data_IF_391643763097
#
_entry.id   IF_391643763097
#
_cell.length_a   1.000
_cell.length_b   1.000
_cell.length_c   1.000
_cell.angle_alpha   90.00
_cell.angle_beta   90.00
_cell.angle_gamma   90.00
#
_symmetry.space_group_name_H-M   'P 1'
#
loop_
_entity.id
_entity.type
_entity.pdbx_description
1 polymer ?
#
# COMPACT_ATOMS: atom_id res chain seq x y z
N UNK A 1 -27.58 3.35 21.51
CA UNK A 1 -27.12 3.46 22.71
C UNK A 1 -25.79 2.17 22.29
N UNK A 2 -24.48 3.06 21.96
CA UNK A 2 -23.14 1.81 21.31
C UNK A 2 -23.36 1.01 23.05
N UNK A 3 -23.05 -0.15 23.28
CA UNK A 3 -22.02 -0.76 23.93
C UNK A 3 -20.92 0.03 24.50
N UNK A 4 -20.46 0.26 25.27
CA UNK A 4 -19.54 0.59 26.33
C UNK A 4 -18.69 -0.91 26.41
N UNK A 5 -17.51 -0.32 25.11
CA UNK A 5 -16.53 -1.55 24.39
C UNK A 5 -15.68 -1.40 25.84
N UNK A 6 -15.98 -2.27 26.62
CA UNK A 6 -15.06 -3.04 27.36
C UNK A 6 -13.35 -2.88 26.78
N UNK A 7 -12.42 -2.42 27.11
CA UNK A 7 -10.46 -2.57 26.44
C UNK A 7 -10.43 -4.43 26.64
N UNK A 8 -10.45 -4.95 25.54
CA UNK A 8 -10.15 -6.43 25.85
C UNK A 8 -8.86 -6.40 26.24
N UNK A 9 -8.11 -6.86 27.58
CA UNK A 9 -7.29 -7.51 27.70
C UNK A 9 -6.48 -8.28 26.91
N UNK A 10 -5.66 -7.52 25.82
CA UNK A 10 -4.51 -8.90 25.24
C UNK A 10 -3.84 -9.53 25.60
N UNK A 11 -3.79 -10.93 25.73
CA UNK A 11 -3.39 -12.04 26.81
C UNK A 11 -1.90 -12.17 26.46
N UNK A 12 -1.67 -11.57 24.80
CA UNK A 12 -0.09 -11.51 23.97
C UNK A 12 0.20 -10.22 23.49
N UNK A 13 1.41 -9.80 24.49
CA UNK A 13 1.70 -8.38 23.44
C UNK A 13 2.31 -9.05 22.08
N UNK A 14 2.41 -8.25 20.71
CA UNK A 14 3.35 -8.18 19.83
C UNK A 14 4.64 -8.46 20.43
N UNK A 15 5.71 -8.55 19.80
CA UNK A 15 7.07 -9.02 20.05
C UNK A 15 7.52 -7.75 19.56
N UNK A 16 8.30 -7.07 20.56
CA UNK A 16 9.01 -5.70 20.41
C UNK A 16 8.15 -4.68 21.63
N UNK A 17 6.59 -5.51 22.39
CA UNK A 17 6.43 -4.62 23.23
C UNK A 17 6.42 -5.52 24.53
N UNK A 18 6.45 -4.90 25.80
CA UNK A 18 6.07 -5.80 27.14
C UNK A 18 5.15 -4.58 27.47
N UNK A 19 4.56 -5.13 28.93
CA UNK A 19 4.22 -4.53 29.94
C UNK A 19 4.95 -3.17 30.50
N UNK A 20 4.42 -2.39 31.20
CA UNK A 20 4.52 -1.53 31.86
C UNK A 20 4.39 -2.00 33.36
N UNK A 21 6.12 -2.21 33.98
CA UNK A 21 6.22 -2.63 35.53
C UNK A 21 5.12 -1.73 36.48
N UNK A 22 4.69 -0.51 36.03
CA UNK A 22 4.34 0.52 36.78
C UNK A 22 2.36 -0.06 36.85
N UNK A 23 2.27 -0.10 35.03
CA UNK A 23 0.94 -0.35 34.49
C UNK A 23 0.69 -1.45 33.97
N UNK A 24 0.44 -2.50 33.85
CA UNK A 24 0.03 -3.53 33.56
C UNK A 24 -0.88 -3.45 32.22
N UNK A 25 -1.51 -2.55 31.96
CA UNK A 25 -2.50 -2.36 31.05
C UNK A 25 -1.81 -1.56 29.83
N UNK A 26 -0.52 -0.45 30.42
CA UNK A 26 0.06 -0.17 29.37
C UNK A 26 1.63 -0.87 28.98
N UNK A 27 1.47 -0.77 27.31
CA UNK A 27 2.24 -1.20 26.60
C UNK A 27 3.45 -0.30 26.43
N UNK A 28 4.65 -0.60 26.90
CA UNK A 28 6.30 -0.08 26.84
C UNK A 28 6.71 -0.70 25.61
N UNK A 29 7.68 0.07 25.12
CA UNK A 29 8.43 -0.55 23.91
C UNK A 29 9.61 -1.20 24.40
N UNK A 30 9.83 -2.45 24.02
CA UNK A 30 11.39 -3.57 24.41
C UNK A 30 12.28 -2.97 23.24
N UNK A 31 13.29 -1.93 23.73
CA UNK A 31 14.24 -1.49 22.91
C UNK A 31 14.90 -3.16 22.07
N UNK A 32 15.21 -4.29 22.64
CA UNK A 32 16.27 -5.18 21.93
C UNK A 32 15.21 -5.66 21.30
N UNK A 33 13.58 -6.30 21.21
CA UNK A 33 13.09 -6.84 20.35
C UNK A 33 12.40 -5.62 19.20
N UNK A 34 12.64 -4.47 19.66
CA UNK A 34 11.61 -3.27 18.85
C UNK A 34 13.21 -3.48 17.47
N UNK A 35 14.43 -3.02 17.90
CA UNK A 35 15.36 -2.79 16.82
C UNK A 35 15.03 -4.08 15.91
N UNK A 36 14.96 -5.66 16.41
CA UNK A 36 14.75 -6.87 15.50
C UNK A 36 13.50 -6.44 14.34
N UNK A 37 12.14 -6.06 15.02
CA UNK A 37 11.17 -5.39 14.02
C UNK A 37 11.30 -4.23 13.31
N UNK A 38 12.09 -3.33 13.65
CA UNK A 38 12.45 -1.80 12.84
C UNK A 38 13.39 -2.94 11.56
N UNK A 39 14.47 -3.71 11.85
CA UNK A 39 15.35 -4.54 10.85
C UNK A 39 14.49 -5.29 10.11
N UNK A 40 13.33 -6.06 10.29
CA UNK A 40 12.97 -6.85 9.73
C UNK A 40 11.97 -5.76 8.57
N UNK A 41 11.33 -4.50 8.73
CA UNK A 41 10.73 -3.63 8.26
C UNK A 41 11.54 -3.08 7.08
N UNK A 42 12.61 -2.47 7.98
CA UNK A 42 13.86 -2.02 6.63
C UNK A 42 14.63 -3.50 5.67
N UNK A 43 14.33 -4.69 6.13
CA UNK A 43 14.71 -5.86 5.26
C UNK A 43 13.55 -5.82 3.99
N UNK A 44 12.28 -5.68 4.34
CA UNK A 44 11.37 -5.66 3.72
C UNK A 44 11.15 -4.41 2.85
N UNK A 45 11.32 -3.49 2.96
CA UNK A 45 11.38 -2.40 2.34
C UNK A 45 12.57 -2.06 1.73
N UNK A 46 13.92 -3.20 1.60
CA UNK A 46 14.73 -3.19 0.48
C UNK A 46 14.53 -4.34 -0.16
N UNK A 47 13.22 -5.24 -0.49
CA UNK A 47 12.76 -5.80 -1.14
C UNK A 47 12.93 -7.37 -1.27
N UNK A 48 13.44 -7.46 0.38
CA UNK A 48 13.42 -8.72 0.81
C UNK A 48 12.52 -9.67 1.36
N UNK A 49 12.13 -10.78 0.54
CA UNK A 49 10.52 -11.56 1.11
C UNK A 49 10.60 -12.20 2.54
N UNK A 50 9.44 -12.68 3.26
CA UNK A 50 9.65 -12.94 3.78
C UNK A 50 10.31 -14.74 4.62
N UNK A 51 10.33 -15.04 3.48
CA UNK A 51 11.63 -16.53 3.62
C UNK A 51 12.91 -16.08 3.70
N UNK A 52 13.36 -14.73 3.05
CA UNK A 52 14.68 -14.42 3.07
C UNK A 52 14.85 -13.52 3.75
N UNK A 53 14.37 -13.05 4.83
CA UNK A 53 14.41 -12.32 6.24
C UNK A 53 14.53 -13.00 6.82
N UNK A 54 13.75 -14.63 7.25
CA UNK A 54 13.74 -15.41 8.17
C UNK A 54 14.89 -16.20 8.02
N UNK A 55 15.33 -16.86 6.63
CA UNK A 55 17.15 -17.17 6.96
C UNK A 55 17.92 -16.17 6.84
N UNK A 56 17.76 -15.13 7.05
CA UNK A 56 18.54 -13.88 7.52
C UNK A 56 18.67 -13.87 9.07
N UNK A 57 17.78 -13.54 9.19
CA UNK A 57 17.62 -13.25 10.88
C UNK A 57 18.44 -14.54 11.78
N UNK A 58 18.08 -16.00 11.03
CA UNK A 58 18.62 -17.18 11.54
C UNK A 58 19.91 -17.10 11.25
N UNK A 59 20.88 -16.44 10.15
CA UNK A 59 22.49 -16.86 9.83
C UNK A 59 22.95 -15.46 10.86
N UNK A 60 21.94 -14.47 11.28
CA UNK A 60 22.61 -13.81 11.83
C UNK A 60 22.53 -14.32 13.61
N UNK A 61 22.50 -15.07 14.17
CA UNK A 61 21.73 -15.90 15.26
C UNK A 61 20.62 -14.92 15.66
N UNK A 62 19.58 -14.37 15.27
CA UNK A 62 18.78 -13.71 16.27
C UNK A 62 17.58 -14.69 16.16
N UNK A 63 17.16 -14.36 18.21
CA UNK A 63 16.59 -15.20 18.92
C UNK A 63 15.25 -15.25 18.18
N UNK A 64 14.50 -16.40 18.14
CA UNK A 64 13.16 -16.11 17.35
C UNK A 64 11.91 -15.46 18.62
N UNK A 65 10.98 -14.74 18.33
CA UNK A 65 9.71 -14.52 19.08
C UNK A 65 9.55 -15.41 20.68
N UNK A 66 9.26 -16.79 20.31
CA UNK A 66 8.98 -17.49 21.13
C UNK A 66 10.48 -17.88 22.01
N UNK A 67 11.54 -18.01 21.33
CA UNK A 67 12.78 -18.30 22.11
C UNK A 67 13.21 -17.10 23.29
N UNK A 68 12.99 -16.00 22.42
CA UNK A 68 13.59 -14.42 23.10
C UNK A 68 12.73 -14.10 24.59
N UNK A 69 11.06 -14.34 24.29
CA UNK A 69 10.37 -14.60 25.64
C UNK A 69 11.02 -15.59 26.54
N UNK A 70 10.97 -16.87 26.10
CA UNK A 70 11.73 -17.76 27.27
C UNK A 70 12.97 -17.14 27.77
N UNK A 71 13.56 -17.11 27.39
CA UNK A 71 15.01 -16.68 27.52
C UNK A 71 15.04 -15.25 28.41
N UNK A 72 13.87 -14.09 28.44
CA UNK A 72 14.05 -12.96 29.30
C UNK A 72 12.80 -13.42 30.56
N UNK A 73 11.96 -14.46 30.52
CA UNK A 73 11.29 -15.24 31.45
C UNK A 73 9.72 -14.51 31.34
N UNK A 74 9.70 -13.84 30.20
CA UNK A 74 8.04 -13.21 29.49
C UNK A 74 7.45 -14.71 29.16
N UNK A 75 6.02 -14.04 29.81
CA UNK A 75 4.87 -15.18 29.40
C UNK A 75 4.74 -15.61 28.00
N UNK A 76 4.62 -16.70 27.73
CA UNK A 76 4.72 -17.54 26.25
C UNK A 76 4.35 -18.66 26.33
N UNK A 77 2.97 -18.64 25.32
CA UNK A 77 2.13 -19.73 25.21
C UNK A 77 2.86 -20.98 24.85
N UNK A 78 3.82 -20.97 24.05
CA UNK A 78 4.54 -21.94 23.35
C UNK A 78 5.60 -22.12 24.05
N UNK A 79 6.22 -23.49 24.19
CA UNK A 79 7.78 -23.99 24.62
C UNK A 79 8.73 -23.67 23.29
N UNK A 80 9.97 -22.93 23.66
CA UNK A 80 10.98 -22.71 22.21
C UNK A 80 11.08 -24.08 21.56
N UNK A 81 11.11 -23.93 20.44
CA UNK A 81 11.70 -24.83 19.38
C UNK A 81 13.14 -25.63 19.75
N UNK A 82 13.78 -26.52 19.55
CA UNK A 82 15.09 -27.43 19.17
C UNK A 82 15.87 -26.44 19.01
N UNK A 83 15.84 -25.16 17.72
CA UNK A 83 16.55 -24.34 17.03
C UNK A 83 15.95 -23.34 17.82
N UNK A 84 16.58 -22.38 18.92
CA UNK A 84 16.25 -21.03 19.14
C UNK A 84 16.30 -19.79 17.91
N UNK A 85 16.90 -20.33 16.89
CA UNK A 85 17.21 -19.29 15.71
C UNK A 85 16.28 -19.28 14.80
N UNK A 86 15.33 -20.57 14.46
CA UNK A 86 14.27 -21.18 13.70
C UNK A 86 13.60 -20.02 13.45
N UNK A 87 13.26 -18.83 12.64
CA UNK A 87 12.46 -17.85 11.69
C UNK A 87 12.05 -18.47 11.02
N UNK A 88 10.27 -18.53 10.96
CA UNK A 88 9.48 -19.09 9.98
C UNK A 88 9.57 -17.70 9.40
N UNK A 89 8.64 -17.95 7.57
CA UNK A 89 8.24 -17.03 6.97
C UNK A 89 7.19 -16.46 7.53
N UNK A 90 6.27 -17.17 7.61
CA UNK A 90 4.85 -16.61 8.69
C UNK A 90 5.02 -15.55 9.92
N UNK A 91 5.98 -16.24 10.88
CA UNK A 91 6.45 -14.85 11.96
C UNK A 91 6.54 -14.03 11.37
N UNK A 92 7.50 -13.76 9.99
CA UNK A 92 7.75 -12.76 9.84
C UNK A 92 6.82 -11.77 9.26
N UNK A 93 6.15 -12.89 8.25
CA UNK A 93 4.40 -12.10 7.86
C UNK A 93 3.79 -11.44 8.45
N UNK A 94 3.64 -12.10 9.68
CA UNK A 94 2.83 -11.80 10.74
C UNK A 94 3.07 -10.43 11.24
N UNK A 95 4.68 -10.47 11.59
CA UNK A 95 4.93 -9.40 11.99
C UNK A 95 4.67 -8.32 11.06
N UNK A 96 4.90 -7.79 9.84
CA UNK A 96 5.06 -7.56 8.78
C UNK A 96 3.53 -6.79 8.42
N UNK A 97 2.52 -7.49 9.14
CA UNK A 97 1.36 -7.24 9.19
C UNK A 97 0.73 -6.42 10.39
N UNK A 98 1.41 -6.55 11.19
CA UNK A 98 0.61 -5.92 12.15
C UNK A 98 0.46 -4.49 12.59
N UNK A 99 -0.37 -3.95 12.52
CA UNK A 99 -1.08 -2.48 12.17
C UNK A 99 -0.44 -1.87 14.16
N UNK A 100 -0.49 -2.66 15.14
CA UNK A 100 0.00 -2.28 16.58
C UNK A 100 1.49 -2.08 16.94
N UNK A 101 2.15 -2.07 15.51
CA UNK A 101 3.60 -1.15 15.34
C UNK A 101 3.34 0.17 15.10
N UNK A 102 2.57 0.43 14.61
CA UNK A 102 2.00 1.82 14.71
C UNK A 102 1.56 2.86 15.65
N UNK A 103 1.40 1.95 16.77
CA UNK A 103 1.42 2.38 18.33
C UNK A 103 -0.08 2.32 18.06
N UNK A 104 -1.02 1.39 17.70
CA UNK A 104 -2.61 1.24 17.41
C UNK A 104 -2.66 0.03 18.18
N UNK A 105 -4.19 0.01 19.02
CA UNK A 105 -4.58 -1.24 19.21
C UNK A 105 -5.74 -1.92 18.49
N UNK A 106 -5.56 -3.02 17.86
CA UNK A 106 -6.82 -3.19 16.89
C UNK A 106 -7.59 -4.65 17.80
N UNK A 107 -8.61 -4.30 17.43
CA UNK A 107 -9.32 -5.27 18.57
C UNK A 107 -10.58 -5.81 17.16
N UNK A 108 -11.11 -6.94 17.65
CA UNK A 108 -12.11 -7.61 16.52
C UNK A 108 -11.55 -8.64 15.46
N UNK A 109 -10.07 -8.62 15.34
CA UNK A 109 -9.18 -9.18 14.10
C UNK A 109 -10.14 -10.41 13.79
N UNK A 110 -10.78 -11.27 15.12
CA UNK A 110 -11.05 -12.32 14.81
C UNK A 110 -12.30 -12.65 15.43
N UNK A 111 -13.63 -13.59 15.25
CA UNK A 111 -15.00 -13.82 15.75
C UNK A 111 -14.84 -15.35 15.43
N UNK A 112 -15.62 -15.97 16.42
CA UNK A 112 -16.14 -16.89 16.90
C UNK A 112 -17.34 -17.49 16.26
N UNK A 113 -18.07 -18.32 15.33
CA UNK A 113 -19.69 -18.29 15.14
C UNK A 113 -20.33 -19.11 16.71
N UNK A 114 -19.57 -19.49 17.07
CA UNK A 114 -19.92 -19.55 19.02
C UNK A 114 -19.29 -19.64 20.23
N UNK A 115 -19.15 -19.62 21.07
CA UNK A 115 -18.60 -19.77 22.28
C UNK A 115 -17.73 -21.41 22.60
N UNK A 116 -18.81 -22.06 21.81
CA UNK A 116 -18.29 -23.67 21.67
C UNK A 116 -17.15 -23.95 20.27
N UNK A 117 -17.53 -23.54 19.42
CA UNK A 117 -16.25 -23.30 18.19
C UNK A 117 -15.16 -22.80 18.57
N UNK A 118 -14.06 -24.01 18.32
CA UNK A 118 -12.93 -23.44 18.49
C UNK A 118 -12.03 -23.03 17.33
N UNK A 119 -13.22 -22.95 15.98
CA UNK A 119 -13.00 -22.29 14.90
C UNK A 119 -12.28 -20.43 14.94
N UNK A 120 -11.58 -19.80 14.72
CA UNK A 120 -11.58 -18.80 14.63
C UNK A 120 -12.10 -17.71 13.23
N UNK A 121 -13.14 -17.40 12.80
CA UNK A 121 -12.65 -16.73 11.95
C UNK A 121 -12.18 -15.43 11.66
N UNK A 122 -11.63 -15.38 10.26
CA UNK A 122 -10.94 -13.84 10.46
C UNK A 122 -11.75 -12.48 9.68
N UNK A 123 -12.31 -11.37 10.44
CA UNK A 123 -13.11 -10.34 9.92
C UNK A 123 -12.39 -9.52 9.01
N UNK A 124 -13.38 -8.96 8.28
CA UNK A 124 -12.25 -8.18 7.22
C UNK A 124 -12.01 -7.01 7.81
N UNK A 125 -10.86 -6.05 7.33
CA UNK A 125 -10.23 -5.16 8.14
C UNK A 125 -11.50 -3.90 8.36
N UNK A 126 -12.38 -3.48 7.72
CA UNK A 126 -13.54 -2.93 8.22
C UNK A 126 -13.81 -3.32 9.35
N UNK A 127 -14.28 -3.78 9.59
CA UNK A 127 -15.23 -4.92 10.86
C UNK A 127 -14.20 -4.27 12.18
N UNK A 128 -12.83 -4.14 11.86
CA UNK A 128 -11.63 -3.80 12.87
C UNK A 128 -12.23 -2.86 13.59
N UNK A 129 -11.79 -2.93 14.99
CA UNK A 129 -11.84 -1.48 16.11
C UNK A 129 -10.34 -1.29 16.07
N UNK A 130 -9.71 0.01 15.68
CA UNK A 130 -8.59 0.25 16.01
C UNK A 130 -8.63 1.69 16.92
N UNK A 131 -7.95 1.36 18.07
CA UNK A 131 -7.81 2.68 19.15
C UNK A 131 -6.37 3.05 18.61
N UNK A 132 -6.57 4.48 18.71
CA UNK A 132 -5.15 4.92 17.94
C UNK A 132 -4.55 5.86 19.12
N UNK A 133 -3.13 5.59 18.79
CA UNK A 133 -2.11 6.13 19.69
C UNK A 133 -2.27 5.47 21.18
N UNK A 134 -2.41 4.19 21.34
CA UNK A 134 -2.42 3.63 22.64
C UNK A 134 -1.27 3.28 23.06
N UNK A 135 0.04 2.89 22.72
CA UNK A 135 1.05 2.95 22.57
C UNK A 135 2.34 3.59 21.87
N UNK A 136 3.52 3.48 22.67
CA UNK A 136 4.58 4.35 21.35
C UNK A 136 4.73 3.31 19.77
N UNK A 137 4.93 4.02 19.30
CA UNK A 137 5.21 3.33 17.94
C UNK A 137 6.54 2.65 17.47
N UNK A 138 6.78 2.02 16.85
CA UNK A 138 8.06 1.08 16.94
C UNK A 138 8.37 1.63 15.44
N UNK A 139 7.35 1.44 14.36
CA UNK A 139 7.47 1.72 13.06
C UNK A 139 6.89 2.99 12.60
N UNK A 140 7.76 3.28 11.49
CA UNK A 140 7.00 5.07 11.01
C UNK A 140 5.81 4.39 10.27
N UNK A 141 4.49 5.24 10.23
CA UNK A 141 3.42 5.08 9.21
C UNK A 141 4.33 5.17 7.59
N UNK A 142 4.79 5.78 7.12
CA UNK A 142 5.74 5.88 5.71
C UNK A 142 6.42 4.53 5.47
N UNK A 143 6.86 4.00 6.42
CA UNK A 143 7.72 2.68 6.21
C UNK A 143 6.45 1.45 6.44
N UNK A 144 5.94 1.67 7.21
CA UNK A 144 4.83 0.30 6.97
C UNK A 144 3.96 0.61 5.48
N UNK A 145 3.69 1.85 5.41
CA UNK A 145 2.89 1.40 4.11
C UNK A 145 3.90 1.62 2.65
N UNK A 146 4.73 1.49 2.78
CA UNK A 146 5.61 0.92 1.56
C UNK A 146 6.00 -0.96 2.03
N UNK A 147 5.72 -0.87 2.88
CA UNK A 147 5.92 -2.08 3.25
C UNK A 147 4.59 -3.47 2.73
N UNK A 148 3.13 -2.93 3.30
CA UNK A 148 2.21 -3.34 2.95
C UNK A 148 2.09 -3.01 1.03
N UNK A 149 2.22 -1.89 0.68
CA UNK A 149 2.35 -1.75 -0.72
C UNK A 149 3.12 -2.98 -1.82
N UNK A 150 4.68 -3.55 -1.19
CA UNK A 150 5.53 -4.25 -1.33
C UNK A 150 4.89 -5.80 -1.37
N UNK A 151 4.39 -5.95 -0.12
CA UNK A 151 3.65 -7.03 -0.33
C UNK A 151 2.18 -7.81 -0.77
N UNK A 152 1.46 -6.67 -1.61
CA UNK A 152 0.14 -6.58 -2.15
C UNK A 152 0.45 -7.21 -3.52
N UNK A 153 1.94 -7.07 -4.04
CA UNK A 153 2.61 -7.37 -5.16
C UNK A 153 2.82 -8.92 -5.18
N UNK A 154 2.54 -9.61 -5.83
CA UNK A 154 2.77 -10.90 -5.88
C UNK A 154 3.72 -10.93 -6.67
N UNK A 155 5.29 -11.64 -6.16
CA UNK A 155 6.20 -11.73 -6.78
C UNK A 155 6.88 -13.11 -7.03
N UNK A 156 7.28 -13.46 -8.29
CA UNK A 156 7.64 -14.89 -8.32
C UNK A 156 9.24 -15.23 -8.01
N UNK A 157 9.79 -16.27 -7.37
CA UNK A 157 10.94 -16.59 -7.17
C UNK A 157 12.03 -16.07 -8.33
N UNK A 158 13.34 -15.85 -8.22
CA UNK A 158 13.90 -15.56 -9.44
C UNK A 158 14.66 -17.03 -9.52
N UNK A 159 15.18 -17.51 -10.59
CA UNK A 159 15.61 -19.09 -10.38
C UNK A 159 17.66 -18.40 -10.20
N UNK A 160 17.66 -17.22 -10.48
CA UNK A 160 19.02 -16.68 -10.17
C UNK A 160 19.42 -15.92 -9.07
N UNK A 161 18.32 -15.96 -7.95
CA UNK A 161 18.81 -15.63 -6.34
C UNK A 161 18.53 -13.74 -6.30
N UNK A 162 19.07 -13.27 -7.12
CA UNK A 162 19.12 -11.86 -6.90
C UNK A 162 17.99 -11.08 -8.54
N UNK A 163 17.33 -10.00 -7.14
CA UNK A 163 16.36 -9.05 -7.94
C UNK A 163 16.70 -7.74 -8.17
N UNK A 164 16.51 -7.31 -9.91
CA UNK A 164 16.98 -5.94 -9.88
C UNK A 164 16.27 -5.13 -9.45
N UNK A 165 16.81 -4.34 -8.73
CA UNK A 165 16.38 -2.66 -8.08
C UNK A 165 14.99 -2.27 -8.53
N UNK A 166 14.72 -2.24 -9.61
CA UNK A 166 13.18 -2.05 -10.63
C UNK A 166 12.16 -2.94 -10.37
N UNK A 167 12.84 -4.20 -10.37
CA UNK A 167 12.01 -5.37 -10.23
C UNK A 167 10.70 -4.94 -10.21
N UNK A 168 9.20 -5.23 -10.15
CA UNK A 168 8.20 -5.20 -9.80
C UNK A 168 7.58 -3.51 -9.49
N UNK A 169 8.68 -2.93 -10.16
CA UNK A 169 7.74 -1.16 -10.51
C UNK A 169 7.61 -0.72 -11.85
N UNK A 170 7.70 -1.74 -12.58
CA UNK A 170 7.71 -1.18 -13.88
C UNK A 170 6.37 -1.68 -14.42
N UNK A 171 5.99 -0.77 -15.71
CA UNK A 171 4.67 -0.83 -16.40
C UNK A 171 4.92 -0.61 -17.65
N UNK A 172 3.75 -1.25 -18.52
CA UNK A 172 3.59 -0.63 -19.78
C UNK A 172 2.89 0.22 -19.86
N UNK A 173 2.94 1.80 -20.38
CA UNK A 173 1.87 2.51 -20.30
C UNK A 173 0.66 2.31 -21.69
N UNK A 174 1.13 1.28 -22.63
CA UNK A 174 -0.32 1.39 -23.41
C UNK A 174 -0.89 0.09 -23.05
N UNK A 175 -0.50 -0.84 -22.17
CA UNK A 175 -1.53 -2.20 -21.41
C UNK A 175 -1.54 -2.84 -20.04
N UNK A 176 -0.59 -1.65 -19.51
CA UNK A 176 -0.75 -1.77 -18.10
C UNK A 176 0.09 -3.12 -17.44
N UNK A 177 0.48 -3.85 -18.43
CA UNK A 177 0.84 -5.09 -17.92
C UNK A 177 2.32 -4.97 -17.18
N UNK A 178 2.83 -5.64 -16.66
CA UNK A 178 4.36 -5.43 -15.89
C UNK A 178 5.14 -6.05 -17.06
N UNK A 179 6.08 -4.88 -16.09
CA UNK A 179 7.73 -5.23 -17.80
C UNK A 179 8.21 -6.42 -16.77
N UNK A 180 9.48 -7.43 -17.50
CA UNK A 180 10.08 -8.18 -16.52
C UNK A 180 11.42 -8.07 -16.76
N UNK A 181 12.45 -8.10 -16.60
CA UNK A 181 13.79 -8.08 -16.63
C UNK A 181 14.49 -9.20 -17.60
N UNK A 182 14.79 -9.30 -18.89
CA UNK A 182 15.76 -9.94 -19.44
C UNK A 182 17.27 -10.09 -18.97
N UNK A 183 17.82 -11.29 -18.41
CA UNK A 183 18.95 -10.99 -18.08
C UNK A 183 19.34 -12.39 -18.37
N UNK A 184 20.99 -12.77 -18.86
CA UNK A 184 21.53 -14.19 -18.90
C UNK A 184 22.37 -14.21 -17.95
N UNK A 185 23.40 -15.05 -17.29
CA UNK A 185 24.41 -15.20 -17.01
C UNK A 185 25.76 -14.52 -17.74
N UNK A 186 25.76 -14.41 -18.57
CA UNK A 186 26.91 -13.97 -19.90
C UNK A 186 26.51 -12.73 -20.13
N UNK A 187 25.48 -12.09 -20.07
CA UNK A 187 24.84 -10.68 -20.11
C UNK A 187 25.70 -9.67 -19.11
N UNK A 188 26.49 -8.53 -20.17
CA UNK A 188 26.57 -7.35 -19.43
C UNK A 188 25.98 -6.64 -18.95
N UNK A 189 26.15 -5.60 -18.30
CA UNK A 189 25.16 -4.61 -17.33
C UNK A 189 24.32 -3.87 -18.62
N UNK A 190 24.74 -3.73 -19.30
CA UNK A 190 24.61 -3.00 -20.63
C UNK A 190 23.67 -3.70 -20.97
N UNK A 191 24.05 -5.06 -21.31
CA UNK A 191 22.60 -6.18 -22.22
C UNK A 191 21.48 -6.24 -21.71
N UNK A 192 21.33 -6.27 -20.18
CA UNK A 192 20.27 -5.88 -19.45
C UNK A 192 19.00 -5.12 -19.94
N UNK A 193 17.93 -5.92 -20.45
CA UNK A 193 16.84 -4.91 -19.90
C UNK A 193 15.73 -5.42 -19.79
N UNK A 194 14.70 -4.29 -19.92
CA UNK A 194 13.20 -4.88 -19.41
C UNK A 194 12.29 -4.86 -21.01
N UNK A 195 11.09 -6.00 -20.62
CA UNK A 195 10.15 -6.08 -21.44
C UNK A 195 8.78 -6.17 -21.38
N UNK A 196 7.66 -5.83 -21.74
CA UNK A 196 6.28 -6.03 -21.76
C UNK A 196 6.19 -7.33 -21.81
N UNK A 197 5.60 -7.73 -20.54
CA UNK A 197 4.71 -8.95 -20.59
C UNK A 197 3.69 -9.67 -21.36
N UNK A 198 3.02 -8.57 -21.72
CA UNK A 198 1.91 -8.88 -22.91
C UNK A 198 2.32 -9.42 -24.14
N UNK A 199 3.58 -8.00 -24.60
CA UNK A 199 4.18 -8.43 -25.96
C UNK A 199 5.02 -9.63 -25.90
N UNK A 200 5.41 -10.23 -24.91
CA UNK A 200 6.24 -11.26 -24.81
C UNK A 200 5.03 -13.17 -25.06
N UNK A 201 3.91 -12.40 -24.36
CA UNK A 201 2.72 -13.54 -24.65
C UNK A 201 2.06 -13.93 -26.24
N UNK A 202 2.04 -12.45 -26.40
CA UNK A 202 1.58 -12.13 -28.03
C UNK A 202 1.86 -11.24 -28.54
N UNK A 203 2.47 -11.01 -29.79
CA UNK A 203 2.77 -9.33 -30.06
C UNK A 203 1.62 -9.13 -31.04
N UNK A 204 0.23 -9.41 -31.26
CA UNK A 204 -0.87 -9.28 -31.20
C UNK A 204 -1.42 -8.21 -30.21
N UNK A 205 -1.03 -8.78 -28.59
CA UNK A 205 -1.58 -7.83 -27.67
C UNK A 205 -0.80 -6.76 -26.88
N UNK A 206 0.37 -6.37 -27.53
CA UNK A 206 0.81 -5.29 -27.48
C UNK A 206 1.92 -5.05 -28.46
N UNK A 207 2.33 -3.37 -28.18
CA UNK A 207 3.10 -3.23 -29.14
C UNK A 207 4.87 -3.71 -28.74
N UNK A 208 5.97 -3.50 -29.05
CA UNK A 208 7.12 -3.44 -28.45
C UNK A 208 7.77 -2.53 -27.52
N UNK A 209 7.63 -3.43 -26.71
CA UNK A 209 8.07 -2.14 -25.41
C UNK A 209 9.58 -2.62 -25.15
N UNK A 210 10.52 -2.28 -24.85
CA UNK A 210 11.86 -2.32 -23.89
C UNK A 210 12.67 -1.55 -23.10
N UNK A 211 13.05 -1.14 -22.61
CA UNK A 211 14.41 -0.35 -22.39
C UNK A 211 15.08 -1.36 -21.34
N UNK A 212 17.05 -0.75 -21.70
CA UNK A 212 18.05 -1.04 -21.23
C UNK A 212 17.86 -0.83 -19.82
N UNK A 213 18.74 -1.54 -18.91
CA UNK A 213 18.53 -1.14 -17.53
C UNK A 213 19.49 -0.01 -17.01
N UNK A 214 20.51 0.07 -17.93
CA UNK A 214 21.95 1.42 -17.33
C UNK A 214 20.80 3.01 -17.74
N UNK A 215 19.98 2.59 -18.68
CA UNK A 215 19.02 3.55 -19.34
C UNK A 215 18.53 4.02 -18.61
N UNK A 216 17.43 3.45 -17.85
CA UNK A 216 16.32 3.52 -17.15
C UNK A 216 17.27 3.83 -15.39
N UNK A 217 18.02 3.43 -15.17
CA UNK A 217 19.05 3.62 -13.88
C UNK A 217 19.54 5.05 -13.54
N UNK A 218 19.76 5.49 -15.11
CA UNK A 218 20.22 7.24 -15.00
C UNK A 218 19.23 8.13 -15.48
N UNK A 219 18.11 7.37 -15.65
CA UNK A 219 16.98 8.45 -15.63
C UNK A 219 16.27 8.17 -14.74
N UNK A 220 16.05 7.26 -13.49
CA UNK A 220 15.47 7.53 -12.68
C UNK A 220 16.36 8.50 -11.22
N UNK A 221 17.69 8.35 -11.38
CA UNK A 221 18.41 8.75 -10.65
C UNK A 221 18.58 10.59 -10.79
N UNK A 222 18.39 10.71 -11.86
CA UNK A 222 18.72 11.71 -12.55
C UNK A 222 17.71 12.87 -12.05
N UNK A 223 15.98 12.16 -12.65
CA UNK A 223 14.87 12.86 -11.98
C UNK A 223 14.78 12.39 -10.44
N UNK A 224 15.06 11.45 -9.86
CA UNK A 224 14.82 12.22 -8.42
C UNK A 224 15.95 12.67 -7.25
N UNK A 225 16.54 12.90 -7.88
CA UNK A 225 18.09 14.20 -7.57
C UNK A 225 17.08 14.97 -7.31
N UNK A 226 16.39 15.58 -8.89
CA UNK A 226 15.87 16.81 -8.87
C UNK A 226 14.94 16.79 -8.46
N UNK A 227 13.91 15.74 -7.96
CA UNK A 227 12.64 15.87 -7.21
C UNK A 227 13.20 16.41 -5.84
N UNK A 228 14.15 15.52 -5.00
CA UNK A 228 14.67 15.82 -3.95
C UNK A 228 15.60 17.58 -3.00
N UNK A 229 16.36 17.75 -4.77
CA UNK A 229 16.48 19.47 -4.12
C UNK A 229 15.65 20.03 -4.37
N UNK A 230 14.91 19.98 -5.64
CA UNK A 230 13.90 20.97 -5.53
C UNK A 230 13.01 20.63 -4.54
N UNK A 231 12.28 20.09 -3.65
CA UNK A 231 11.71 19.70 -2.73
C UNK A 231 12.05 20.38 -1.18
N UNK A 232 13.59 20.15 -1.46
CA UNK A 232 14.32 20.73 -0.24
C UNK A 232 14.90 22.22 0.21
N UNK A 233 15.02 22.95 -1.16
CA UNK A 233 14.73 24.11 -1.54
C UNK A 233 13.29 24.84 -1.60
N UNK A 234 12.52 24.20 -2.11
CA UNK A 234 11.36 24.86 -2.04
C UNK A 234 9.89 23.83 -1.35
N UNK A 235 10.37 23.69 -0.24
CA UNK A 235 9.35 22.77 0.47
C UNK A 235 8.37 23.50 1.05
N UNK A 236 7.77 24.50 0.80
CA UNK A 236 6.30 25.47 0.55
C UNK A 236 5.59 25.77 -0.15
N UNK A 237 6.80 25.89 -1.72
CA UNK A 237 5.88 25.70 -2.98
C UNK A 237 5.87 24.28 -3.19
N UNK A 238 6.30 23.78 -3.00
CA UNK A 238 6.31 22.22 -3.41
C UNK A 238 4.65 21.56 -2.39
N UNK A 239 4.45 22.10 -1.37
CA UNK A 239 3.19 21.82 -0.65
C UNK A 239 1.99 22.56 -1.33
N UNK A 240 2.06 23.77 -1.68
CA UNK A 240 0.97 24.42 -2.26
C UNK A 240 0.74 23.19 -3.86
N UNK A 241 1.91 23.32 -4.24
CA UNK A 241 1.96 22.57 -6.15
C UNK A 241 1.39 21.31 -6.45
N UNK A 242 1.62 20.66 -4.88
CA UNK A 242 0.87 19.13 -4.88
C UNK A 242 -0.51 19.12 -4.45
N UNK A 243 -1.00 20.37 -3.68
CA UNK A 243 -2.12 20.44 -3.34
C UNK A 243 -2.86 20.78 -4.35
N UNK A 244 -2.33 21.91 -5.32
CA UNK A 244 -3.21 22.19 -6.31
C UNK A 244 -3.45 21.54 -7.17
N UNK A 245 -1.65 20.36 -7.68
CA UNK A 245 -1.82 19.01 -8.65
C UNK A 245 -3.15 18.13 -8.00
N UNK A 246 -3.12 17.84 -7.25
CA UNK A 246 -4.54 17.25 -6.37
C UNK A 246 -5.61 17.47 -6.11
N UNK A 247 -6.07 18.97 -6.59
CA UNK A 247 -7.04 19.80 -6.39
C UNK A 247 -7.74 19.42 -7.83
N UNK A 248 -7.03 19.91 -8.98
CA UNK A 248 -7.99 20.16 -10.33
C UNK A 248 -8.58 18.87 -10.96
N UNK A 249 -7.32 17.95 -11.08
CA UNK A 249 -8.09 16.98 -11.40
C UNK A 249 -8.70 15.46 -10.56
N UNK A 250 -8.48 15.89 -9.59
CA UNK A 250 -9.20 14.80 -8.60
C UNK A 250 -10.25 15.57 -7.68
N UNK A 251 -10.37 16.93 -7.67
CA UNK A 251 -11.61 17.05 -6.65
C UNK A 251 -13.01 17.23 -7.76
N UNK A 252 -12.79 17.65 -9.00
CA UNK A 252 -13.84 17.15 -9.97
C UNK A 252 -14.33 15.50 -10.49
N UNK A 253 -13.34 14.70 -10.03
CA UNK A 253 -13.39 13.48 -10.26
C UNK A 253 -14.19 13.00 -8.53
N UNK A 254 -13.51 13.68 -7.65
CA UNK A 254 -14.17 13.08 -6.64
C UNK A 254 -15.50 13.68 -5.93
N UNK A 255 -15.47 14.86 -6.55
CA UNK A 255 -17.30 15.76 -6.52
C UNK A 255 -18.32 14.12 -7.28
N UNK A 256 -17.86 14.13 -8.82
CA UNK A 256 -18.28 13.48 -9.57
C UNK A 256 -18.97 11.83 -8.76
N UNK A 257 -17.85 11.44 -8.48
CA UNK A 257 -17.94 9.99 -7.85
C UNK A 257 -18.79 9.95 -6.84
N UNK A 258 -18.63 11.25 -5.71
CA UNK A 258 -19.48 11.19 -4.70
C UNK A 258 -20.90 11.76 -4.68
N UNK A 259 -21.43 12.45 -6.40
CA UNK A 259 -22.28 12.72 -6.73
C UNK A 259 -23.23 11.45 -7.32
N UNK A 260 -22.09 11.07 -7.69
CA UNK A 260 -22.71 9.50 -8.45
C UNK A 260 -23.07 8.26 -7.15
N UNK A 261 -22.38 8.23 -6.39
CA UNK A 261 -23.04 7.33 -5.12
C UNK A 261 -24.26 7.75 -4.40
N UNK A 262 -24.23 9.07 -4.27
CA UNK A 262 -25.44 9.66 -3.19
C UNK A 262 -26.50 9.41 -4.60
N UNK A 263 -26.82 9.67 -5.33
CA UNK A 263 -27.76 9.02 -6.69
C UNK A 263 -28.09 7.56 -6.67
N UNK A 264 -27.02 6.93 -6.28
CA UNK A 264 -26.94 5.10 -6.57
C UNK A 264 -27.48 4.97 -5.09
N UNK A 265 -27.15 5.38 -3.83
CA UNK A 265 -27.44 5.41 -2.68
C UNK A 265 -29.23 5.53 -2.40
N UNK A 266 -29.58 6.90 -3.37
CA UNK A 266 -30.83 7.51 -3.04
C UNK A 266 -31.66 6.37 -3.39
N UNK A 267 -31.20 5.81 -5.09
CA UNK A 267 -31.79 4.51 -5.65
C UNK A 267 -32.10 3.52 -5.03
N UNK A 268 -31.10 2.99 -4.04
CA UNK A 268 -31.57 1.66 -3.57
C UNK A 268 -32.31 2.12 -2.76
N UNK A 269 -32.27 3.37 -1.73
CA UNK A 269 -33.53 3.34 -0.53
C UNK A 269 -34.68 3.31 -1.57
N UNK A 270 -35.06 4.18 -2.41
CA UNK A 270 -36.19 4.10 -3.66
C UNK A 270 -36.53 2.18 -3.66
N UNK A 271 -35.82 1.70 -4.29
CA UNK A 271 -36.09 0.42 -4.35
C UNK A 271 -36.37 -0.61 -3.14
N UNK A 272 -35.89 -0.11 -2.06
CA UNK A 272 -36.04 -0.96 -0.61
C UNK A 272 -37.57 -0.58 -0.62
N UNK A 273 -38.25 0.96 -0.23
CA UNK A 273 -39.27 0.93 -0.34
C UNK A 273 -40.30 0.65 -1.57
N UNK A 274 -40.08 0.40 -2.73
CA UNK A 274 -40.61 -0.11 -3.82
C UNK A 274 -40.74 -2.05 -3.65
N UNK A 275 -40.27 -2.24 -3.33
CA UNK A 275 -40.06 -3.82 -2.68
C UNK A 275 -41.00 -3.97 -1.67
N UNK A 276 -40.42 -3.43 -1.02
CA UNK A 276 -41.89 -3.48 0.32
C UNK A 276 -42.92 -3.18 0.25
N UNK A 277 -43.36 -2.16 -0.64
CA UNK A 277 -44.53 -1.82 -1.24
C UNK A 277 -45.34 -3.13 -2.31
N UNK A 278 -44.50 -3.48 -2.89
CA UNK A 278 -45.41 -4.80 -4.01
C UNK A 278 -45.66 -5.88 -3.12
N UNK A 279 -44.50 -6.33 -1.83
CA UNK A 279 -44.75 -7.46 -0.55
C UNK A 279 -46.09 -7.14 -0.52
N UNK A 280 -46.41 -5.89 0.26
CA UNK A 280 -47.74 -5.23 0.92
C UNK A 280 -48.75 -5.77 -0.21
N UNK A 281 -48.62 -5.48 -1.28
CA UNK A 281 -49.59 -5.32 -2.33
C UNK A 281 -50.13 -6.58 -2.81
N UNK A 282 -49.09 -7.30 -2.97
CA UNK A 282 -49.19 -9.01 -3.26
C UNK A 282 -50.20 -9.67 -2.15
N UNK A 283 -49.48 -9.49 -0.54
CA UNK A 283 -50.14 -9.96 0.23
C UNK A 283 -52.02 -9.35 0.78
N UNK A 284 -51.92 -8.45 0.29
CA UNK A 284 -53.40 -8.05 0.35
C UNK A 284 -54.53 -8.25 -1.14
N UNK A 285 -53.99 -9.05 -1.99
CA UNK A 285 -54.07 -9.96 -3.06
C UNK A 285 -54.20 -8.59 -4.14
N UNK A 286 -54.18 -7.17 -3.83
CA UNK A 286 -54.08 -6.39 -5.56
C UNK A 286 -53.09 -6.32 -6.47
N UNK A 287 -51.87 -7.39 -6.07
CA UNK A 287 -50.85 -7.56 -7.13
C UNK A 287 -51.24 -9.12 -7.28
N UNK A 288 -50.93 -9.64 -8.17
CA UNK A 288 -50.83 -11.51 -8.54
C UNK A 288 -49.50 -11.63 -8.60
N UNK A 289 -49.50 -13.13 -8.01
CA UNK A 289 -48.20 -13.65 -7.89
C UNK A 289 -47.68 -13.50 -9.38
N UNK A 290 -47.57 -13.83 -10.17
CA UNK A 290 -46.87 -13.85 -11.25
C UNK A 290 -46.03 -12.50 -11.26
N UNK A 291 -47.09 -11.60 -11.40
CA UNK A 291 -46.38 -9.87 -11.45
C UNK A 291 -45.66 -9.54 -10.70
N UNK A 292 -46.06 -9.88 -8.98
CA UNK A 292 -45.05 -10.09 -7.79
C UNK A 292 -43.63 -10.57 -8.33
N UNK A 293 -43.51 -11.83 -8.82
CA UNK A 293 -42.78 -12.38 -8.34
C UNK A 293 -41.79 -11.97 -9.96
N UNK A 294 -42.21 -11.73 -10.97
CA UNK A 294 -41.42 -10.87 -12.07
C UNK A 294 -40.62 -9.35 -11.62
N UNK A 295 -41.79 -8.73 -11.22
CA UNK A 295 -41.31 -6.95 -10.45
C UNK A 295 -40.26 -7.26 -9.62
N UNK A 296 -40.58 -8.22 -8.27
CA UNK A 296 -39.72 -8.66 -7.24
C UNK A 296 -38.26 -8.43 -8.28
N UNK A 297 -38.00 -9.37 -8.72
CA UNK A 297 -37.21 -10.43 -9.51
C UNK A 297 -36.14 -9.32 -10.49
N UNK A 298 -36.72 -8.27 -11.02
CA UNK A 298 -36.30 -6.93 -11.77
C UNK A 298 -35.89 -6.38 -11.06
N UNK A 299 -36.65 -5.87 -9.75
CA UNK A 299 -35.82 -4.37 -8.86
C UNK A 299 -34.85 -5.17 -7.67
N UNK A 300 -34.61 -6.27 -7.73
CA UNK A 300 -33.83 -7.10 -7.15
C UNK A 300 -32.21 -7.23 -7.68
N UNK A 301 -32.60 -7.42 -8.51
CA UNK A 301 -31.65 -7.17 -9.68
C UNK A 301 -31.06 -6.13 -9.84
N UNK A 302 -31.52 -4.76 -10.15
CA UNK A 302 -31.44 -3.69 -10.31
C UNK A 302 -30.25 -2.84 -8.92
N UNK A 303 -31.20 -3.53 -7.52
CA UNK A 303 -30.50 -3.08 -6.69
C UNK A 303 -29.06 -4.25 -6.19
N UNK A 304 -29.34 -5.46 -6.56
CA UNK A 304 -28.03 -6.02 -6.45
C UNK A 304 -26.74 -5.50 -7.13
N UNK A 305 -27.05 -4.93 -8.49
CA UNK A 305 -26.22 -4.15 -9.41
C UNK A 305 -25.45 -2.87 -8.81
N UNK A 306 -27.07 -1.74 -8.51
CA UNK A 306 -26.62 -0.55 -7.67
C UNK A 306 -25.70 -1.32 -6.34
N UNK A 307 -26.44 -1.75 -5.30
CA UNK A 307 -25.32 -2.33 -4.40
C UNK A 307 -23.70 -2.18 -4.62
N UNK A 308 -23.25 -2.74 -5.40
CA UNK A 308 -21.87 -3.34 -6.15
C UNK A 308 -20.97 -2.50 -6.54
N UNK A 309 -22.01 -1.73 -7.17
CA UNK A 309 -21.46 0.05 -7.98
C UNK A 309 -21.23 0.92 -6.72
N UNK A 310 -22.06 0.62 -5.33
CA UNK A 310 -21.57 1.45 -4.82
C UNK A 310 -20.74 0.98 -3.93
N UNK A 311 -20.57 -0.17 -3.52
CA UNK A 311 -19.27 -0.79 -2.77
C UNK A 311 -17.64 -0.66 -3.63
N UNK A 312 -17.80 -0.32 -4.85
CA UNK A 312 -16.80 -0.13 -5.74
C UNK A 312 -16.32 1.55 -5.78
N UNK A 313 -17.10 2.27 -5.81
CA UNK A 313 -17.56 3.74 -5.46
C UNK A 313 -17.25 4.17 -4.10
N UNK A 314 -17.01 3.34 -2.71
CA UNK A 314 -17.17 3.84 -1.43
C UNK A 314 -15.49 3.45 -1.39
N UNK A 315 -14.87 1.86 -1.81
CA UNK A 315 -13.48 2.17 -1.83
C UNK A 315 -12.89 2.96 -3.11
N UNK A 316 -13.47 3.55 -3.68
CA UNK A 316 -12.59 4.61 -4.42
C UNK A 316 -12.13 5.67 -3.88
N UNK A 317 -13.29 6.20 -3.45
CA UNK A 317 -13.45 7.04 -2.75
C UNK A 317 -12.79 7.13 -1.15
N UNK A 318 -12.85 6.19 -0.50
CA UNK A 318 -11.93 6.26 1.02
C UNK A 318 -10.36 5.92 0.17
N UNK A 319 -9.80 5.16 -0.91
CA UNK A 319 -8.30 5.45 -1.84
C UNK A 319 -7.90 6.65 -1.80
N UNK A 320 -8.99 7.52 -2.37
CA UNK A 320 -8.48 8.93 -2.43
C UNK A 320 -8.14 9.71 -1.34
N UNK A 321 -9.02 9.47 -0.47
CA UNK A 321 -9.21 10.42 0.83
C UNK A 321 -7.76 10.14 1.58
N UNK A 322 -7.17 8.64 1.95
CA UNK A 322 -6.48 8.33 1.76
C UNK A 322 -5.02 9.00 1.72
N UNK A 323 -4.82 8.83 0.02
CA UNK A 323 -3.97 9.86 -0.62
C UNK A 323 -3.64 11.37 -0.45
N UNK A 324 -4.62 11.98 0.53
CA UNK A 324 -4.24 13.72 0.77
C UNK A 324 -3.54 13.69 2.15
N UNK A 325 -3.40 12.21 2.96
CA UNK A 325 -2.50 12.59 3.93
C UNK A 325 -1.15 12.51 3.68
N UNK A 326 -0.89 12.57 2.52
CA UNK A 326 0.85 11.97 1.88
C UNK A 326 1.81 12.79 1.32
N UNK A 327 1.44 14.10 1.36
CA UNK A 327 2.91 15.30 1.28
C UNK A 327 3.57 15.26 1.95
N UNK A 328 3.37 15.44 3.14
CA UNK A 328 4.39 15.22 4.72
C UNK A 328 5.08 13.90 4.64
N UNK A 329 4.74 12.71 4.41
CA UNK A 329 5.26 11.52 4.10
C UNK A 329 6.57 11.76 3.20
N UNK A 330 6.56 12.35 2.16
CA UNK A 330 6.69 12.30 0.64
C UNK A 330 8.09 13.11 1.59
N UNK A 331 7.53 13.90 2.17
CA UNK A 331 8.70 15.43 2.47
C UNK A 331 9.73 14.48 3.90
N UNK A 332 9.19 13.81 4.13
CA UNK A 332 9.65 13.33 5.35
C UNK A 332 10.62 12.05 4.82
N UNK A 333 10.24 11.33 3.60
CA UNK A 333 11.86 10.89 2.64
C UNK A 333 11.86 11.46 2.26
N UNK A 334 12.03 12.80 1.56
CA UNK A 334 13.17 13.74 1.31
C UNK A 334 14.46 13.91 1.91
N UNK A 335 13.66 14.64 3.54
CA UNK A 335 14.42 14.43 4.31
C UNK A 335 15.75 13.34 5.21
N UNK A 336 14.97 12.67 4.63
CA UNK A 336 15.62 11.41 5.09
C UNK A 336 16.97 10.86 4.01
N UNK A 337 16.31 11.14 2.82
CA UNK A 337 17.39 10.85 1.57
C UNK A 337 18.29 12.07 1.08
N UNK A 338 18.74 13.16 1.58
CA UNK A 338 18.91 14.47 1.18
C UNK A 338 20.07 14.43 0.14
N UNK A 339 21.52 13.44 0.27
CA UNK A 339 22.35 13.30 -0.73
C UNK A 339 21.88 11.72 -0.55
N UNK A 340 21.28 11.65 -2.15
CA UNK A 340 21.14 10.39 -3.21
C UNK A 340 22.39 10.30 -4.18
N UNK A 341 23.53 9.56 -3.66
CA UNK A 341 24.48 9.12 -4.57
C UNK A 341 24.19 8.20 -5.56
N UNK A 342 23.58 6.98 -5.14
CA UNK A 342 23.19 5.88 -5.42
C UNK A 342 21.75 5.09 -5.56
N UNK A 343 21.26 4.65 -6.71
CA UNK A 343 19.81 4.35 -6.65
C UNK A 343 20.18 2.58 -6.29
N UNK A 344 19.44 2.40 -5.14
CA UNK A 344 19.13 1.07 -3.67
C UNK A 344 17.58 0.81 -4.05
N UNK A 345 17.38 -0.55 -4.35
CA UNK A 345 15.66 -1.04 -3.63
C UNK A 345 14.91 -0.45 -2.76
N UNK A 346 15.91 0.49 -1.83
CA UNK A 346 15.13 0.66 -0.85
C UNK A 346 14.50 2.40 -0.89
N UNK A 347 15.87 3.01 -1.84
CA UNK A 347 14.84 4.24 -2.25
C UNK A 347 14.35 4.25 -3.34
N UNK A 348 14.12 3.68 -4.22
CA UNK A 348 13.60 3.67 -5.24
C UNK A 348 12.05 3.10 -4.46
N UNK A 349 11.67 1.82 -3.11
CA UNK A 349 10.50 1.63 -2.94
C UNK A 349 10.35 2.43 -1.79
N UNK A 350 11.13 3.76 -1.73
CA UNK A 350 10.66 4.69 -0.67
C UNK A 350 9.97 6.25 -1.71
N UNK A 351 10.14 6.55 -2.74
CA UNK A 351 10.23 7.06 -3.61
C UNK A 351 8.72 6.85 -4.82
N UNK A 352 9.05 5.56 -5.21
CA UNK A 352 8.11 5.20 -6.55
C UNK A 352 6.90 4.05 -6.24
N UNK A 353 6.39 4.50 -6.44
CA UNK A 353 4.99 3.11 -6.80
C UNK A 353 4.92 2.80 -7.22
N UNK A 354 5.27 3.00 -8.77
CA UNK A 354 5.56 2.62 -10.22
C UNK A 354 5.83 3.62 -11.31
N UNK A 355 6.65 2.76 -12.51
CA UNK A 355 7.25 3.39 -14.12
C UNK A 355 6.74 2.83 -15.01
N UNK A 356 5.92 3.92 -15.57
CA UNK A 356 5.28 3.33 -16.83
C UNK A 356 6.11 3.83 -17.90
N UNK A 357 6.54 3.26 -18.90
CA UNK A 357 7.02 3.24 -20.31
C UNK A 357 5.98 2.95 -21.34
N UNK A 358 6.30 3.96 -22.10
CA UNK A 358 5.50 4.17 -23.57
C UNK A 358 6.48 2.91 -24.73
N UNK A 359 5.93 3.11 -25.61
CA UNK A 359 6.86 2.56 -26.89
C UNK A 359 7.94 3.96 -27.40
N UNK A 360 8.30 3.36 -28.35
CA UNK A 360 9.13 3.92 -29.02
C UNK A 360 8.22 5.06 -30.00
N UNK A 361 8.54 6.16 -29.59
CA UNK A 361 7.96 7.18 -31.30
C UNK A 361 8.78 6.78 -32.25
N UNK A 362 8.50 6.35 -33.51
CA UNK A 362 9.28 5.88 -34.45
C UNK A 362 9.86 7.31 -35.49
N UNK A 363 9.23 8.06 -35.26
CA UNK A 363 9.37 9.40 -35.86
C UNK A 363 10.51 10.28 -35.09
N UNK A 364 9.89 10.76 -33.90
CA UNK A 364 10.93 11.38 -32.81
C UNK A 364 12.01 10.11 -32.10
N UNK A 365 12.24 9.06 -32.48
CA UNK A 365 13.03 8.83 -31.44
C UNK A 365 13.00 8.86 -30.20
N UNK A 366 11.96 8.81 -29.66
CA UNK A 366 11.76 9.62 -28.10
C UNK A 366 10.92 8.67 -27.65
N UNK A 367 10.94 7.96 -26.50
CA UNK A 367 9.62 7.42 -25.62
C UNK A 367 9.70 8.60 -24.33
N UNK A 368 8.48 8.46 -23.85
CA UNK A 368 7.73 9.12 -22.29
C UNK A 368 7.77 7.85 -21.68
N UNK A 369 8.12 8.33 -20.25
CA UNK A 369 8.62 7.35 -18.88
C UNK A 369 8.10 8.45 -18.24
N UNK A 370 7.14 7.76 -17.39
CA UNK A 370 6.16 8.54 -16.30
C UNK A 370 6.40 7.57 -14.92
N UNK A 371 6.95 8.51 -14.35
CA UNK A 371 7.22 8.08 -12.64
C UNK A 371 6.41 8.40 -11.79
N UNK A 372 5.52 7.58 -11.54
CA UNK A 372 4.65 7.78 -10.40
C UNK A 372 5.19 7.53 -9.01
N UNK A 373 4.81 8.65 -8.08
CA UNK A 373 5.46 8.60 -6.68
C UNK A 373 4.89 8.11 -6.03
N UNK A 374 5.26 7.31 -4.71
CA UNK A 374 4.49 6.81 -3.25
C UNK A 374 3.97 8.83 -2.82
N UNK A 375 2.77 8.27 -2.27
CA UNK A 375 2.43 9.30 -1.85
C UNK A 375 1.70 10.61 -2.23
N UNK A 376 2.57 11.21 -3.74
CA UNK A 376 1.48 12.35 -4.46
C UNK A 376 1.63 12.42 -5.69
N UNK A 377 1.64 10.88 -6.14
CA UNK A 377 0.94 10.24 -7.65
C UNK A 377 2.09 10.83 -8.60
N UNK A 378 1.51 11.21 -9.65
CA UNK A 378 2.26 11.37 -11.00
C UNK A 378 2.50 13.02 -11.15
N UNK A 379 3.63 13.46 -10.07
CA UNK A 379 3.80 15.05 -9.65
C UNK A 379 5.04 15.50 -10.91
N UNK A 380 4.33 16.27 -11.95
CA UNK A 380 5.60 16.59 -12.45
C UNK A 380 6.49 17.98 -12.31
N UNK A 381 7.79 17.20 -11.45
CA UNK A 381 8.85 17.72 -11.00
C UNK A 381 9.62 19.05 -12.15
N UNK A 382 9.49 18.55 -13.41
CA UNK A 382 10.25 19.28 -14.47
C UNK A 382 9.66 21.06 -14.89
N UNK A 383 7.99 20.35 -14.48
CA UNK A 383 6.91 21.95 -14.84
C UNK A 383 7.56 22.55 -13.65
N UNK A 384 7.40 21.96 -12.74
CA UNK A 384 7.50 22.85 -11.03
C UNK A 384 8.88 23.57 -10.70
N UNK A 385 9.76 22.76 -11.06
CA UNK A 385 11.28 23.33 -11.29
C UNK A 385 11.48 24.55 -12.61
N UNK A 386 10.97 24.05 -13.52
CA UNK A 386 10.75 25.51 -14.37
C UNK A 386 10.18 26.90 -14.09
N UNK A 387 8.67 26.74 -13.37
CA UNK A 387 7.61 27.65 -12.78
C UNK A 387 8.96 28.46 -11.55
N UNK A 388 9.46 27.52 -10.35
CA UNK A 388 10.31 28.18 -9.50
C UNK A 388 11.41 29.09 -10.33
N UNK A 389 12.29 28.75 -11.15
CA UNK A 389 13.30 28.96 -11.77
C UNK A 389 12.58 30.70 -12.35
N UNK A 390 11.58 30.38 -13.11
CA UNK A 390 10.89 31.76 -14.12
C UNK A 390 10.58 32.63 -12.84
N UNK A 391 9.72 32.27 -11.81
CA UNK A 391 9.31 32.95 -10.77
C UNK A 391 10.78 34.34 -9.95
N UNK A 392 11.98 33.19 -9.55
CA UNK A 392 13.34 33.63 -9.39
C UNK A 392 13.87 34.85 -9.74
N UNK A 393 13.92 34.48 -11.33
CA UNK A 393 14.20 35.75 -12.68
C UNK A 393 13.23 36.84 -12.83
N UNK A 394 12.09 36.82 -12.36
CA UNK A 394 10.91 37.78 -12.19
C UNK A 394 11.56 38.47 -10.83
N UNK A 395 11.51 38.15 -9.77
CA UNK A 395 11.74 38.98 -8.74
C UNK A 395 13.33 39.63 -8.86
N UNK A 396 14.52 38.72 -9.09
CA UNK A 396 15.31 39.23 -9.64
C UNK A 396 15.46 41.00 -10.34
N UNK A 397 14.66 40.89 -11.37
CA UNK A 397 14.50 41.88 -12.36
C UNK A 397 13.80 42.99 -12.08
N UNK A 398 13.43 42.86 -10.56
CA UNK A 398 12.50 43.83 -9.69
C UNK A 398 12.79 44.40 -8.64
N UNK A 399 14.15 44.18 -8.23
CA UNK A 399 14.60 44.52 -7.66
C UNK A 399 15.86 45.07 -7.75
#
# INVERSE_FOLDING_TARGET
MKPEIKKQIILHLPYGYMKSPEDKKKWIVDEEAAAVVQKIFSLCASGKGPTQIAKWLKQQQILNPTAYCYAKGLPTSNKPTADPYKWTNETVSRILERVDYLGHTVNFKTTKQSYKSKKKIWNDPENWVIFENTQPPIIEESVFLIVQNIRKARRRPTKMGEMGIFSGLLYCAECGGKMYQCRATNFAENQKYFICSTYRKGKDLCTTHSIKNVVLHEIVLRNLREAISYVSEHEAEFIQDAAESDMRDRDAEFVRKRETLAKVDTRIAELDRIISRLYEDNVIGKLSDERFIKMSHDYELEQSNLKSMAEVLRKDLKQQEQQKTNVKAFIAAVKKYTDLQELDAAVLRAFIDRIEVSHVDKKSRTREITIVYNFIGAFDFTRAIENARNTSKKEQRTA
#
